data_IF_150331865267
#
_entry.id   IF_150331865267
#
_cell.length_a   1.000
_cell.length_b   1.000
_cell.length_c   1.000
_cell.angle_alpha   90.00
_cell.angle_beta   90.00
_cell.angle_gamma   90.00
#
_symmetry.space_group_name_H-M   'P 1'
#
loop_
_entity.id
_entity.type
_entity.pdbx_description
1 polymer ?
#
# COMPACT_ATOMS: atom_id res chain seq x y z
N UNK A 1 83.36 -17.97 -44.07
CA UNK A 1 82.46 -19.33 -44.25
C UNK A 1 81.36 -18.91 -43.39
N UNK A 2 80.35 -18.62 -44.00
CA UNK A 2 79.64 -20.29 -44.82
C UNK A 2 79.04 -20.74 -43.93
N UNK A 3 77.31 -20.75 -44.23
CA UNK A 3 76.57 -21.52 -43.84
C UNK A 3 75.26 -20.48 -42.90
N UNK A 4 74.33 -19.93 -43.55
CA UNK A 4 72.86 -20.23 -43.79
C UNK A 4 72.01 -20.97 -43.37
N UNK A 5 70.94 -20.65 -43.33
CA UNK A 5 69.26 -20.93 -43.45
C UNK A 5 69.27 -22.08 -42.82
N UNK A 6 67.90 -21.91 -42.26
CA UNK A 6 66.32 -22.51 -42.15
C UNK A 6 65.57 -21.78 -41.27
N UNK A 7 64.88 -20.58 -41.62
CA UNK A 7 63.54 -21.13 -42.27
C UNK A 7 62.63 -22.04 -41.70
N UNK A 8 62.09 -22.06 -40.63
CA UNK A 8 60.77 -22.85 -40.68
C UNK A 8 59.76 -22.12 -40.47
N UNK A 9 59.21 -21.37 -41.10
CA UNK A 9 57.48 -21.79 -41.17
C UNK A 9 57.14 -22.45 -40.74
N UNK A 10 56.08 -22.64 -39.38
CA UNK A 10 55.29 -23.14 -39.68
C UNK A 10 54.15 -22.14 -38.85
N UNK A 11 53.17 -21.69 -40.32
CA UNK A 11 51.86 -20.77 -40.06
C UNK A 11 51.16 -22.64 -39.74
N UNK A 12 50.34 -22.20 -38.40
CA UNK A 12 48.85 -22.74 -38.46
C UNK A 12 48.38 -23.14 -37.33
N UNK A 13 47.48 -22.79 -36.99
CA UNK A 13 46.89 -22.70 -35.55
C UNK A 13 46.47 -21.78 -34.67
N UNK A 14 45.43 -20.98 -35.29
CA UNK A 14 44.08 -20.72 -34.91
C UNK A 14 43.66 -21.65 -33.72
N UNK A 15 44.19 -20.91 -32.43
CA UNK A 15 43.69 -21.67 -31.16
C UNK A 15 43.09 -20.79 -30.52
N UNK A 16 41.68 -21.10 -31.47
CA UNK A 16 40.38 -20.42 -31.32
C UNK A 16 40.34 -20.23 -29.86
N UNK A 17 39.76 -19.47 -29.16
CA UNK A 17 38.89 -19.05 -27.90
C UNK A 17 38.36 -20.28 -27.14
N UNK A 18 38.83 -21.25 -26.59
CA UNK A 18 39.30 -22.27 -25.70
C UNK A 18 38.50 -22.18 -24.82
N UNK A 19 36.87 -22.33 -24.98
CA UNK A 19 36.01 -22.12 -23.63
C UNK A 19 37.23 -22.09 -22.10
N UNK A 20 37.65 -20.67 -21.96
CA UNK A 20 38.15 -21.07 -20.26
C UNK A 20 36.81 -21.12 -19.44
N UNK A 21 36.92 -22.17 -18.59
CA UNK A 21 35.92 -22.67 -17.78
C UNK A 21 36.99 -22.38 -17.35
N UNK A 22 36.47 -21.16 -16.57
CA UNK A 22 36.70 -20.75 -15.12
C UNK A 22 36.82 -21.75 -13.90
N UNK A 23 38.16 -22.61 -13.32
CA UNK A 23 38.27 -23.32 -12.56
C UNK A 23 37.59 -22.32 -10.75
N UNK A 24 36.87 -23.44 -10.10
CA UNK A 24 36.86 -23.24 -8.84
C UNK A 24 37.92 -22.37 -8.45
N UNK A 25 39.56 -22.74 -8.11
CA UNK A 25 40.00 -22.01 -7.90
C UNK A 25 40.36 -20.68 -8.48
N UNK A 26 39.72 -20.33 -9.54
CA UNK A 26 40.29 -18.94 -10.42
C UNK A 26 39.24 -18.35 -9.48
N UNK A 27 37.92 -18.54 -9.36
CA UNK A 27 37.31 -17.63 -8.73
C UNK A 27 37.03 -17.14 -6.96
N UNK A 28 37.92 -18.46 -6.71
CA UNK A 28 37.88 -18.00 -5.42
C UNK A 28 39.37 -17.25 -5.40
N UNK A 29 40.45 -17.13 -6.18
CA UNK A 29 41.43 -16.03 -6.13
C UNK A 29 40.93 -14.98 -6.68
N UNK A 30 39.75 -14.67 -7.64
CA UNK A 30 39.18 -13.09 -7.96
C UNK A 30 38.05 -12.69 -6.85
N UNK A 31 37.51 -13.43 -6.15
CA UNK A 31 37.07 -12.73 -4.97
C UNK A 31 37.80 -12.83 -4.04
N UNK A 32 38.91 -13.50 -3.68
CA UNK A 32 40.27 -12.95 -2.76
C UNK A 32 40.81 -11.43 -3.29
N UNK A 33 41.05 -11.58 -4.37
CA UNK A 33 41.37 -10.34 -4.90
C UNK A 33 40.68 -9.14 -4.63
N UNK A 34 39.33 -9.17 -5.32
CA UNK A 34 38.29 -8.21 -4.75
C UNK A 34 38.10 -7.96 -3.47
N UNK A 35 37.79 -8.66 -2.44
CA UNK A 35 37.63 -8.57 -1.28
C UNK A 35 38.91 -7.66 -0.35
N UNK A 36 40.45 -7.66 -0.99
CA UNK A 36 41.53 -7.05 -0.58
C UNK A 36 41.17 -6.04 -1.37
N UNK A 37 40.60 -5.88 -2.21
CA UNK A 37 40.89 -4.23 -2.92
C UNK A 37 39.56 -3.53 -2.89
N UNK A 38 38.38 -3.78 -1.80
CA UNK A 38 37.45 -3.65 -1.04
C UNK A 38 37.59 -2.74 0.04
N UNK A 39 38.54 -4.00 0.78
CA UNK A 39 38.45 -3.69 2.32
C UNK A 39 39.76 -2.51 1.92
N UNK A 40 40.89 -2.25 1.11
CA UNK A 40 41.76 -1.16 1.01
C UNK A 40 40.72 -0.11 0.47
N UNK A 41 40.12 -0.19 -0.42
CA UNK A 41 39.20 1.08 -0.79
C UNK A 41 37.78 1.65 0.24
N UNK A 42 37.72 0.64 1.61
CA UNK A 42 36.81 0.89 2.87
C UNK A 42 37.80 1.88 3.30
N UNK A 43 38.96 1.28 3.64
CA UNK A 43 40.34 1.78 4.63
C UNK A 43 40.57 3.27 4.10
N UNK A 44 40.69 3.23 2.99
CA UNK A 44 40.99 4.31 2.59
C UNK A 44 40.12 5.85 2.72
N UNK A 45 38.92 5.14 2.24
CA UNK A 45 37.62 6.29 2.57
C UNK A 45 37.59 6.23 3.85
N UNK A 46 37.07 5.66 4.45
CA UNK A 46 36.38 5.65 5.89
C UNK A 46 37.70 5.43 7.55
N UNK A 47 38.72 5.36 6.61
CA UNK A 47 39.94 4.66 7.91
C UNK A 47 39.73 3.06 8.30
N UNK A 48 40.47 2.66 9.30
CA UNK A 48 40.23 1.31 9.98
C UNK A 48 39.41 1.18 11.03
N UNK A 49 38.49 0.84 10.84
CA UNK A 49 36.74 0.64 11.71
C UNK A 49 37.18 0.24 13.11
N UNK A 50 38.26 -0.65 13.49
CA UNK A 50 38.83 -0.54 14.60
C UNK A 50 39.30 0.54 15.48
N UNK A 51 40.41 1.06 14.75
CA UNK A 51 40.48 2.28 14.93
C UNK A 51 39.55 3.48 15.29
N UNK A 52 38.54 3.82 14.79
CA UNK A 52 37.18 4.45 14.81
C UNK A 52 35.88 4.09 15.66
N UNK A 53 36.08 2.97 15.90
CA UNK A 53 35.42 2.16 16.96
C UNK A 53 36.42 2.89 18.37
N UNK A 54 37.43 2.40 18.73
CA UNK A 54 38.51 2.87 19.42
C UNK A 54 38.03 4.41 19.83
N UNK A 55 38.85 4.74 18.76
CA UNK A 55 38.30 6.94 18.80
C UNK A 55 36.94 6.97 19.63
N UNK A 56 36.28 6.47 18.60
CA UNK A 56 34.50 6.66 19.32
C UNK A 56 34.29 6.14 20.90
N UNK A 57 34.73 5.20 21.26
CA UNK A 57 34.71 4.73 22.88
C UNK A 57 35.75 5.74 23.93
N UNK A 58 36.80 6.27 23.02
CA UNK A 58 37.55 7.03 24.31
C UNK A 58 37.39 8.50 23.80
N UNK A 59 36.63 8.64 22.67
CA UNK A 59 35.98 10.30 22.89
C UNK A 59 34.58 10.26 23.71
N UNK A 60 34.09 9.38 23.73
CA UNK A 60 32.93 8.71 24.78
C UNK A 60 33.26 8.97 25.89
N UNK A 61 34.22 8.12 26.45
CA UNK A 61 34.99 8.21 27.74
C UNK A 61 35.46 9.28 28.11
N UNK A 62 36.21 10.39 27.27
CA UNK A 62 36.69 12.02 27.61
C UNK A 62 35.20 12.96 27.68
N UNK A 63 34.48 12.57 26.85
CA UNK A 63 33.01 13.35 27.42
C UNK A 63 32.50 13.14 28.55
N UNK A 64 31.99 11.73 29.19
CA UNK A 64 31.69 11.57 30.23
C UNK A 64 32.08 11.79 31.79
N UNK A 65 33.49 11.72 31.09
CA UNK A 65 34.39 12.02 32.39
C UNK A 65 34.93 14.21 32.11
N UNK A 66 34.62 14.69 31.24
CA UNK A 66 34.55 16.32 31.23
C UNK A 66 33.40 16.80 31.74
N UNK A 67 32.77 15.85 31.50
CA UNK A 67 30.80 16.47 31.90
C UNK A 67 31.01 16.68 33.23
N UNK A 68 30.56 17.94 33.54
CA UNK A 68 29.91 18.36 34.87
C UNK A 68 28.67 17.56 35.54
N UNK A 69 28.51 17.88 36.73
CA UNK A 69 27.61 17.64 37.25
C UNK A 69 26.39 17.85 36.38
N UNK A 70 26.40 19.46 36.12
CA UNK A 70 25.07 20.11 35.39
C UNK A 70 24.94 19.64 34.37
N UNK A 71 25.95 19.20 33.28
CA UNK A 71 25.88 19.05 32.09
C UNK A 71 25.08 17.18 32.05
N UNK A 72 25.70 16.38 33.01
CA UNK A 72 24.89 15.03 32.86
C UNK A 72 23.40 15.23 33.39
N UNK A 73 22.81 16.29 34.61
CA UNK A 73 21.68 16.32 34.63
C UNK A 73 21.18 17.21 33.45
N UNK A 74 21.45 18.17 32.86
CA UNK A 74 20.77 18.37 31.49
C UNK A 74 20.85 17.51 30.29
N UNK A 75 21.57 16.50 30.24
CA UNK A 75 21.27 15.11 29.03
C UNK A 75 19.95 14.36 29.91
N UNK A 76 20.12 14.01 31.25
CA UNK A 76 18.91 13.31 31.64
C UNK A 76 17.86 14.02 31.73
N UNK A 77 17.90 15.72 31.88
CA UNK A 77 16.69 16.52 31.50
C UNK A 77 16.09 16.06 30.34
N UNK A 78 17.14 16.10 29.49
CA UNK A 78 16.55 16.22 27.35
C UNK A 78 16.11 14.64 27.50
N UNK A 79 16.73 13.68 27.61
CA UNK A 79 16.13 12.18 27.89
C UNK A 79 15.04 12.06 28.02
N UNK A 80 14.60 12.83 29.50
CA UNK A 80 13.30 12.53 30.16
C UNK A 80 12.22 13.39 29.48
N UNK A 81 12.55 14.65 28.89
CA UNK A 81 11.77 15.28 28.28
C UNK A 81 11.24 14.72 26.71
N UNK A 82 12.52 14.03 25.86
CA UNK A 82 12.25 13.19 24.65
C UNK A 82 11.12 11.97 25.10
N UNK A 83 11.64 11.21 26.46
CA UNK A 83 10.75 10.14 26.69
C UNK A 83 9.31 10.27 26.55
N UNK A 84 9.00 11.87 27.85
CA UNK A 84 7.45 11.89 27.97
C UNK A 84 6.44 12.88 26.75
N UNK A 85 7.92 13.11 25.83
CA UNK A 85 7.00 13.35 24.78
C UNK A 85 6.39 12.65 23.52
N UNK A 86 7.57 11.16 23.54
CA UNK A 86 7.19 9.93 23.10
C UNK A 86 6.22 8.97 23.87
N UNK A 87 6.30 9.14 24.97
CA UNK A 87 4.88 8.67 26.00
C UNK A 87 3.79 9.39 25.61
N UNK A 88 3.35 10.50 25.66
CA UNK A 88 2.18 11.27 25.68
C UNK A 88 2.11 11.29 23.52
N UNK A 89 2.60 11.48 22.94
CA UNK A 89 2.48 10.56 21.43
C UNK A 89 1.69 9.64 22.13
N UNK A 90 2.28 8.43 21.95
CA UNK A 90 2.12 6.90 21.86
C UNK A 90 0.66 7.20 22.73
N UNK A 91 0.49 7.77 23.80
CA UNK A 91 -0.92 7.94 24.51
C UNK A 91 -2.12 8.41 23.35
N UNK A 92 -1.84 9.34 23.20
CA UNK A 92 -2.61 9.94 22.61
C UNK A 92 -3.00 9.50 20.99
N UNK A 93 -1.80 8.64 20.36
CA UNK A 93 -2.75 7.82 19.46
C UNK A 93 -3.18 6.20 20.32
N UNK A 94 -3.00 6.18 21.21
CA UNK A 94 -3.81 5.24 21.63
C UNK A 94 -5.09 5.32 22.04
N UNK A 95 -5.50 6.64 22.69
CA UNK A 95 -6.51 6.84 23.02
C UNK A 95 -7.30 7.20 21.62
N UNK A 96 -6.92 8.21 20.43
CA UNK A 96 -7.35 8.01 19.37
C UNK A 96 -8.08 6.69 18.65
N UNK A 97 -6.67 5.65 18.51
CA UNK A 97 -7.56 4.48 18.06
C UNK A 97 -8.74 3.36 18.99
N UNK A 98 -8.47 3.98 20.67
CA UNK A 98 -9.61 3.08 21.19
C UNK A 98 -11.08 4.01 20.86
N UNK A 99 -10.95 5.28 20.72
CA UNK A 99 -12.29 6.38 20.23
C UNK A 99 -13.11 5.93 18.94
N UNK A 100 -11.59 5.44 18.02
CA UNK A 100 -11.83 5.09 16.73
C UNK A 100 -12.59 3.61 16.63
N UNK A 101 -12.27 2.77 17.55
CA UNK A 101 -12.62 1.38 18.02
C UNK A 101 -14.00 1.36 17.93
N UNK A 102 -14.19 2.05 19.45
CA UNK A 102 -15.98 2.56 19.54
C UNK A 102 -16.60 3.42 18.61
N UNK A 103 -16.38 4.14 17.93
CA UNK A 103 -17.41 4.63 17.36
C UNK A 103 -17.29 3.72 16.31
N UNK A 104 -16.83 2.89 15.70
CA UNK A 104 -16.90 1.56 14.71
C UNK A 104 -17.90 1.24 15.21
N UNK A 105 -17.56 0.25 16.54
CA UNK A 105 -18.41 -0.03 17.20
C UNK A 105 -19.72 0.05 17.13
N UNK A 106 -19.81 1.45 17.58
CA UNK A 106 -20.97 2.20 18.04
C UNK A 106 -22.14 2.21 16.63
N UNK A 107 -21.57 2.14 15.53
CA UNK A 107 -22.07 2.30 13.68
C UNK A 107 -22.62 0.86 13.50
N UNK A 108 -21.98 -0.07 13.93
CA UNK A 108 -22.19 -1.46 13.96
C UNK A 108 -23.26 -2.00 14.32
N UNK A 109 -23.25 -1.61 15.75
CA UNK A 109 -24.60 -1.93 16.75
C UNK A 109 -25.57 -1.19 16.14
N UNK A 110 -25.52 -0.17 15.47
CA UNK A 110 -27.03 0.77 14.78
C UNK A 110 -27.19 -0.14 13.53
N UNK A 111 -26.59 -0.94 12.79
CA UNK A 111 -26.67 -1.05 11.56
C UNK A 111 -26.15 -1.05 10.64
N UNK A 112 -25.22 -0.29 10.90
CA UNK A 112 -23.99 0.11 9.52
C UNK A 112 -23.30 -0.89 9.61
N UNK A 113 -23.01 -1.26 7.90
CA UNK A 113 -21.89 -2.11 7.82
C UNK A 113 -20.49 -1.57 7.98
N UNK A 114 -19.33 -2.87 8.52
CA UNK A 114 -18.31 -2.45 8.87
C UNK A 114 -17.51 -1.63 7.94
N UNK A 115 -17.70 -1.44 6.68
CA UNK A 115 -16.72 -0.83 5.83
C UNK A 115 -17.37 1.03 6.35
N UNK A 116 -19.12 0.97 6.19
CA UNK A 116 -19.17 2.15 6.60
C UNK A 116 -19.02 2.99 7.95
N UNK A 117 -19.11 1.96 8.74
CA UNK A 117 -18.92 2.09 10.60
C UNK A 117 -17.31 2.65 10.59
N UNK A 118 -16.39 2.38 10.04
CA UNK A 118 -14.95 2.41 10.31
C UNK A 118 -14.82 3.62 8.96
N UNK A 119 -15.28 4.70 8.93
CA UNK A 119 -15.73 5.72 8.25
C UNK A 119 -16.49 7.26 8.88
N UNK A 120 -17.19 6.62 10.09
CA UNK A 120 -17.76 7.32 11.01
C UNK A 120 -17.42 8.45 11.76
N UNK A 121 -17.58 9.89 11.65
CA UNK A 121 -16.74 11.67 11.70
C UNK A 121 -17.92 11.65 12.99
N UNK A 122 -17.19 12.00 14.22
CA UNK A 122 -18.18 12.33 15.42
C UNK A 122 -17.52 12.07 16.69
N UNK A 123 -17.54 12.91 17.64
CA UNK A 123 -17.42 12.32 19.03
C UNK A 123 -18.55 12.48 20.32
N UNK A 124 -19.47 12.62 19.41
CA UNK A 124 -21.14 12.83 20.38
C UNK A 124 -21.70 11.60 19.63
N UNK A 125 -22.73 10.67 20.67
CA UNK A 125 -23.57 10.06 20.22
C UNK A 125 -24.56 10.75 19.18
N UNK A 126 -24.66 11.99 19.69
CA UNK A 126 -25.73 12.64 18.75
C UNK A 126 -25.31 12.58 17.15
N UNK A 127 -24.04 13.66 17.08
CA UNK A 127 -23.10 13.37 15.80
C UNK A 127 -23.14 12.03 14.98
N UNK A 128 -22.83 10.82 15.76
CA UNK A 128 -22.74 9.68 15.18
C UNK A 128 -23.88 9.08 14.82
N UNK A 129 -25.61 9.75 15.75
CA UNK A 129 -26.64 9.15 15.26
C UNK A 129 -26.95 9.89 14.14
N UNK A 130 -26.74 11.45 13.83
CA UNK A 130 -27.07 11.69 12.93
C UNK A 130 -26.18 11.27 11.31
N UNK A 131 -25.17 11.13 11.56
CA UNK A 131 -24.31 10.56 10.13
C UNK A 131 -25.20 9.40 9.90
N UNK A 132 -25.11 8.56 11.42
CA UNK A 132 -25.52 7.17 10.55
C UNK A 132 -27.24 7.37 9.98
N UNK A 133 -27.86 8.13 10.53
CA UNK A 133 -29.58 8.11 10.07
C UNK A 133 -29.24 8.51 8.62
N UNK A 134 -28.58 9.46 8.18
CA UNK A 134 -27.91 9.82 6.95
C UNK A 134 -27.57 8.98 6.05
N UNK A 135 -26.64 8.26 6.29
CA UNK A 135 -25.95 6.80 5.90
C UNK A 135 -26.99 5.59 5.36
N UNK A 136 -27.81 5.25 6.56
CA UNK A 136 -28.45 4.09 6.42
C UNK A 136 -29.62 4.14 5.23
N UNK A 137 -30.09 4.83 4.36
CA UNK A 137 -31.05 4.71 3.53
C UNK A 137 -29.98 4.82 2.00
N UNK A 138 -28.61 4.99 1.74
CA UNK A 138 -27.69 4.01 1.20
C UNK A 138 -27.04 2.21 1.15
N UNK A 139 -27.38 2.06 2.18
CA UNK A 139 -26.89 0.97 2.84
C UNK A 139 -27.90 0.11 2.03
N UNK A 140 -27.78 -0.69 0.82
CA UNK A 140 -28.29 -1.92 0.48
C UNK A 140 -27.57 -2.75 1.47
N UNK A 141 -29.36 -3.26 1.89
CA UNK A 141 -29.49 -4.02 2.97
C UNK A 141 -28.79 -5.09 2.45
N UNK A 142 -27.45 -6.55 3.14
CA UNK A 142 -26.96 -7.32 2.70
C UNK A 142 -28.49 -8.48 2.38
N UNK A 143 -29.31 -7.95 2.42
CA UNK A 143 -30.29 -9.56 2.39
C UNK A 143 -31.83 -8.96 1.03
N UNK A 144 -30.68 -7.66 0.02
CA UNK A 144 -31.86 -6.86 -0.40
C UNK A 144 -30.38 -6.94 -1.73
N UNK A 145 -31.26 -7.65 -2.92
CA UNK A 145 -30.38 -7.76 -4.34
C UNK A 145 -30.63 -5.81 -5.12
N UNK A 146 -29.68 -6.13 -5.77
CA UNK A 146 -29.54 -4.53 -6.55
C UNK A 146 -31.35 -3.81 -6.06
N UNK A 147 -30.91 -2.68 -6.01
CA UNK A 147 -32.89 -2.48 -6.00
C UNK A 147 -33.25 -1.93 -7.10
N UNK A 148 -34.50 -2.58 -7.14
CA UNK A 148 -35.25 -2.89 -8.72
C UNK A 148 -35.33 -1.14 -8.80
N UNK A 149 -34.89 -0.97 -10.05
CA UNK A 149 -35.02 0.22 -10.98
C UNK A 149 -35.90 1.22 -10.39
N UNK A 150 -36.17 2.32 -10.42
CA UNK A 150 -37.96 2.87 -9.31
C UNK A 150 -38.48 2.85 -10.80
N UNK A 151 -40.06 2.72 -10.64
CA UNK A 151 -40.52 2.41 -11.69
C UNK A 151 -40.74 4.14 -12.77
N UNK A 152 -40.40 3.42 -13.91
CA UNK A 152 -40.18 4.86 -14.70
C UNK A 152 -41.47 5.30 -14.53
N UNK A 153 -41.86 6.67 -14.40
CA UNK A 153 -43.03 7.20 -14.52
C UNK A 153 -44.09 7.14 -16.39
N UNK A 154 -42.66 6.67 -17.17
CA UNK A 154 -43.74 6.45 -18.84
C UNK A 154 -43.47 5.11 -18.44
N UNK A 155 -43.53 3.93 -17.85
CA UNK A 155 -44.04 2.63 -17.82
C UNK A 155 -45.53 2.15 -17.72
N UNK A 156 -45.83 1.94 -18.79
CA UNK A 156 -47.38 1.77 -18.84
C UNK A 156 -48.19 2.83 -19.44
N UNK A 157 -47.41 4.52 -19.07
CA UNK A 157 -47.86 6.00 -20.01
C UNK A 157 -48.10 5.48 -21.17
N UNK A 158 -48.95 6.26 -22.03
CA UNK A 158 -49.28 5.92 -23.46
C UNK A 158 -48.28 7.06 -23.56
N UNK A 159 -47.67 7.21 -25.40
CA UNK A 159 -47.50 8.87 -25.01
C UNK A 159 -48.65 9.42 -25.60
N UNK A 160 -48.93 10.35 -24.62
CA UNK A 160 -50.65 11.20 -24.77
C UNK A 160 -50.70 11.52 -23.05
N UNK A 161 -50.39 12.27 -22.46
CA UNK A 161 -50.86 12.98 -21.07
C UNK A 161 -52.33 13.13 -21.22
N UNK A 162 -52.74 12.05 -19.76
CA UNK A 162 -53.74 12.54 -19.96
C UNK A 162 -54.61 11.65 -20.14
N UNK A 163 -55.50 11.01 -19.24
CA UNK A 163 -57.12 9.82 -19.01
C UNK A 163 -57.01 9.02 -20.40
N UNK A 164 -56.04 8.15 -20.44
CA UNK A 164 -56.37 6.64 -21.32
C UNK A 164 -56.17 5.52 -20.03
N UNK A 165 -57.44 5.07 -19.46
CA UNK A 165 -57.01 4.12 -18.75
C UNK A 165 -56.24 2.80 -19.19
N UNK A 166 -55.22 2.35 -18.64
CA UNK A 166 -54.74 1.25 -19.08
C UNK A 166 -55.47 -0.35 -19.59
N UNK A 167 -55.27 -0.32 -20.88
CA UNK A 167 -55.76 -0.83 -21.99
C UNK A 167 -55.82 -2.58 -21.30
N UNK A 168 -57.02 -3.09 -21.01
CA UNK A 168 -57.21 -4.64 -20.20
C UNK A 168 -56.99 -4.75 -22.03
N UNK A 169 -56.93 -6.26 -21.55
CA UNK A 169 -56.74 -7.32 -22.89
C UNK A 169 -57.90 -7.36 -23.58
N UNK A 170 -58.83 -7.30 -22.82
CA UNK A 170 -60.23 -7.17 -23.15
C UNK A 170 -60.65 -6.11 -24.37
N UNK A 171 -60.07 -4.49 -23.65
CA UNK A 171 -60.48 -3.48 -24.46
C UNK A 171 -59.28 -3.88 -25.46
N UNK A 172 -58.03 -4.29 -25.76
CA UNK A 172 -57.41 -4.68 -26.88
C UNK A 172 -57.99 -5.70 -27.77
N UNK A 173 -58.90 -6.77 -27.29
CA UNK A 173 -59.41 -7.71 -28.02
C UNK A 173 -60.46 -7.01 -29.02
N UNK A 174 -61.24 -6.08 -28.30
CA UNK A 174 -62.58 -5.18 -28.97
C UNK A 174 -61.70 -4.41 -29.72
N UNK A 175 -60.46 -3.65 -29.92
CA UNK A 175 -60.33 -2.86 -30.64
C UNK A 175 -59.79 -3.57 -32.04
N UNK A 176 -59.37 -4.96 -31.68
CA UNK A 176 -59.20 -5.55 -32.50
C UNK A 176 -60.05 -6.45 -33.68
N UNK A 177 -61.05 -6.73 -33.07
CA UNK A 177 -62.45 -6.90 -33.70
C UNK A 177 -62.80 -5.83 -34.95
N UNK A 178 -63.18 -4.50 -34.01
CA UNK A 178 -63.59 -3.40 -34.57
C UNK A 178 -62.61 -3.01 -35.87
N UNK A 179 -61.39 -3.38 -35.75
CA UNK A 179 -60.39 -2.92 -37.11
C UNK A 179 -60.44 -4.00 -38.03
N UNK A 180 -61.08 -5.40 -37.45
CA UNK A 180 -60.99 -6.32 -38.46
C UNK A 180 -62.20 -7.27 -38.23
N UNK A 181 -63.18 -6.54 -38.84
CA UNK A 181 -64.47 -7.11 -39.01
C UNK A 181 -64.84 -8.12 -39.76
N UNK A 182 -64.44 -9.31 -39.53
CA UNK A 182 -64.84 -10.57 -40.07
C UNK A 182 -65.80 -10.14 -41.37
N UNK A 183 -65.12 -11.39 -42.16
CA UNK A 183 -66.33 -10.98 -43.92
C UNK A 183 -67.35 -11.60 -43.73
N UNK A 184 -68.83 -11.21 -44.32
CA UNK A 184 -69.88 -12.31 -43.57
C UNK A 184 -69.86 -13.17 -44.56
N UNK A 185 -70.28 -14.52 -43.88
CA UNK A 185 -70.10 -15.53 -44.37
C UNK A 185 -71.82 -15.73 -45.53
#
# INVERSE_FOLDING_TARGET
MAGASSDHDQDNGDKGAGDAKFTQADVERIIGERLTRERAEVANKYGDLDVLKSSHTELQAIKDRDKTDADKVQDQIADLQTKLAAEAEARTKAEAKAAAAERTQYGVDKGLPLALAKKLVGTTDAELDAEINELKPFVATADGGPRPPAPNQHQGQPPGGKSAKPSSVSAGAELYTKSHPKPNA
#
